data_IF_852831566769
#
_entry.id   IF_852831566769
#
_cell.length_a   1.000
_cell.length_b   1.000
_cell.length_c   1.000
_cell.angle_alpha   90.00
_cell.angle_beta   90.00
_cell.angle_gamma   90.00
#
_symmetry.space_group_name_H-M   'P 1'
#
loop_
_entity.id
_entity.type
_entity.pdbx_description
1 polymer ?
#
# COMPACT_ATOMS: atom_id res chain seq x y z
N UNK A 1 15.57 -2.49 -27.41
CA UNK A 1 17.06 -3.85 -27.41
C UNK A 1 17.80 -3.18 -26.19
N UNK A 2 18.63 -1.73 -25.84
CA UNK A 2 19.76 -1.54 -25.00
C UNK A 2 19.36 -2.42 -23.56
N UNK A 3 17.75 -1.69 -23.02
CA UNK A 3 17.47 -2.77 -22.14
C UNK A 3 17.77 -3.92 -21.92
N UNK A 4 17.18 -4.68 -22.92
CA UNK A 4 16.59 -6.41 -23.08
C UNK A 4 17.98 -7.05 -22.50
N UNK A 5 19.38 -6.33 -23.32
CA UNK A 5 20.41 -7.01 -23.32
C UNK A 5 21.00 -6.87 -22.13
N UNK A 6 21.18 -5.41 -21.54
CA UNK A 6 20.76 -5.62 -19.81
C UNK A 6 20.25 -6.16 -18.77
N UNK A 7 19.36 -6.40 -19.26
CA UNK A 7 18.65 -7.49 -18.20
C UNK A 7 18.84 -8.95 -18.42
N UNK A 8 19.38 -9.33 -19.72
CA UNK A 8 19.95 -10.68 -20.19
C UNK A 8 21.41 -10.78 -19.17
N UNK A 9 22.38 -9.97 -20.12
CA UNK A 9 23.65 -9.67 -19.03
C UNK A 9 23.49 -9.76 -17.46
N UNK A 10 22.74 -8.78 -16.51
CA UNK A 10 22.46 -8.81 -15.28
C UNK A 10 22.01 -9.74 -14.92
N UNK A 11 20.67 -10.81 -15.62
CA UNK A 11 20.47 -11.69 -14.83
C UNK A 11 21.11 -13.01 -15.08
N UNK A 12 22.14 -13.34 -15.98
CA UNK A 12 23.28 -14.32 -16.48
C UNK A 12 24.22 -14.35 -15.46
N UNK A 13 24.78 -13.31 -15.12
CA UNK A 13 25.93 -12.20 -14.24
C UNK A 13 25.25 -13.29 -12.71
N UNK A 14 23.97 -12.69 -12.80
CA UNK A 14 23.50 -12.98 -11.00
C UNK A 14 22.84 -14.54 -11.26
N UNK A 15 22.30 -15.25 -11.97
CA UNK A 15 22.49 -16.27 -11.85
C UNK A 15 23.68 -17.41 -11.73
N UNK A 16 24.66 -17.01 -12.27
CA UNK A 16 26.39 -17.49 -12.09
C UNK A 16 26.81 -17.41 -10.73
N UNK A 17 26.34 -16.13 -10.59
CA UNK A 17 27.44 -15.44 -9.02
C UNK A 17 26.33 -16.24 -7.94
N UNK A 18 25.08 -16.08 -7.97
CA UNK A 18 24.33 -16.85 -7.11
C UNK A 18 24.23 -18.37 -7.00
N UNK A 19 24.77 -19.24 -8.30
CA UNK A 19 24.16 -20.62 -8.14
C UNK A 19 24.82 -21.04 -6.90
N UNK A 20 26.06 -21.31 -6.38
CA UNK A 20 26.01 -21.83 -4.78
C UNK A 20 25.24 -21.31 -4.00
N UNK A 21 24.60 -20.13 -4.09
CA UNK A 21 23.71 -20.07 -2.86
C UNK A 21 22.25 -20.58 -3.30
N UNK A 22 21.82 -20.60 -4.73
CA UNK A 22 20.74 -20.83 -5.29
C UNK A 22 20.57 -22.75 -4.66
N UNK A 23 22.33 -23.43 -4.68
CA UNK A 23 22.29 -25.14 -4.49
C UNK A 23 21.99 -24.55 -2.76
N UNK A 24 22.25 -23.93 -2.15
CA UNK A 24 22.10 -24.43 -0.16
C UNK A 24 20.56 -23.73 -0.01
N UNK A 25 19.73 -23.11 -0.59
CA UNK A 25 18.87 -23.02 -0.79
C UNK A 25 17.97 -24.13 -1.21
N UNK A 26 18.15 -24.57 -2.18
CA UNK A 26 17.23 -25.91 -2.88
C UNK A 26 17.60 -26.60 -1.05
N UNK A 27 18.83 -27.33 -1.03
CA UNK A 27 19.10 -28.26 -0.23
C UNK A 27 18.06 -27.76 1.17
N UNK A 28 18.31 -26.76 1.75
CA UNK A 28 17.62 -26.36 3.14
C UNK A 28 16.00 -26.45 2.63
N UNK A 29 15.11 -26.41 1.44
CA UNK A 29 14.15 -26.15 1.46
C UNK A 29 13.61 -27.88 1.15
N UNK A 30 14.48 -28.44 0.70
CA UNK A 30 14.12 -30.10 0.22
C UNK A 30 14.36 -31.16 1.55
N UNK A 31 15.44 -30.30 2.61
CA UNK A 31 15.55 -30.42 3.98
C UNK A 31 14.01 -30.17 5.41
N UNK A 32 13.29 -29.13 4.85
CA UNK A 32 12.93 -28.76 5.49
C UNK A 32 11.47 -28.87 5.42
N UNK A 33 10.89 -29.63 4.15
CA UNK A 33 9.72 -30.34 3.43
C UNK A 33 9.88 -31.26 2.01
N UNK A 34 8.78 -32.17 1.88
CA UNK A 34 8.81 -32.85 1.00
C UNK A 34 8.39 -31.84 -0.29
N UNK A 35 8.70 -31.97 -1.86
CA UNK A 35 8.16 -31.84 -2.89
C UNK A 35 9.27 -30.89 -3.77
N UNK A 36 8.66 -29.96 -4.52
CA UNK A 36 9.63 -29.10 -5.54
C UNK A 36 10.20 -28.24 -4.91
N UNK A 37 11.46 -27.66 -5.14
CA UNK A 37 12.64 -27.09 -5.01
C UNK A 37 11.59 -25.21 -5.46
N UNK A 38 11.23 -25.44 -6.52
CA UNK A 38 10.69 -24.16 -6.58
C UNK A 38 9.26 -24.16 -6.65
N UNK A 39 8.12 -22.95 -6.59
CA UNK A 39 7.00 -22.30 -6.65
C UNK A 39 6.59 -22.29 -8.10
N UNK A 40 6.20 -22.26 -8.45
CA UNK A 40 5.07 -21.90 -9.69
C UNK A 40 3.97 -21.46 -10.14
N UNK A 41 3.63 -19.93 -9.27
CA UNK A 41 2.48 -19.78 -9.75
C UNK A 41 1.95 -19.00 -11.43
N UNK A 42 0.77 -19.60 -11.57
CA UNK A 42 0.48 -17.88 -12.95
C UNK A 42 0.27 -16.88 -12.83
N UNK A 43 0.54 -16.43 -13.56
CA UNK A 43 0.91 -15.04 -13.96
C UNK A 43 1.46 -14.10 -14.96
N UNK A 44 0.07 -13.02 -15.44
CA UNK A 44 0.08 -12.42 -16.55
C UNK A 44 1.20 -11.40 -16.96
N UNK A 45 1.64 -11.87 -18.35
CA UNK A 45 3.11 -11.17 -18.63
C UNK A 45 2.20 -9.91 -19.60
N UNK A 46 3.68 -10.11 -20.49
CA UNK A 46 3.80 -9.28 -21.64
C UNK A 46 2.40 -9.84 -23.24
N UNK A 47 2.10 -8.42 -23.03
CA UNK A 47 0.38 -8.59 -23.85
C UNK A 47 -0.61 -9.80 -23.52
N UNK A 48 -0.58 -9.98 -22.22
CA UNK A 48 -1.78 -10.50 -21.78
C UNK A 48 -1.00 -12.44 -21.93
N UNK A 49 0.15 -12.54 -22.14
CA UNK A 49 0.80 -13.85 -22.41
C UNK A 49 0.84 -14.20 -20.92
N UNK A 50 0.20 -15.48 -20.49
CA UNK A 50 0.30 -16.10 -19.14
C UNK A 50 1.76 -16.96 -19.16
N UNK A 51 2.23 -17.01 -17.95
CA UNK A 51 3.63 -17.59 -17.60
C UNK A 51 3.32 -18.30 -16.29
N UNK A 52 4.02 -19.04 -16.13
CA UNK A 52 4.18 -19.59 -14.65
C UNK A 52 5.59 -18.84 -14.22
N UNK A 53 5.55 -18.50 -13.03
CA UNK A 53 6.71 -17.69 -12.39
C UNK A 53 7.90 -18.56 -11.72
N UNK A 54 9.05 -17.81 -11.24
CA UNK A 54 10.28 -18.60 -11.07
C UNK A 54 10.24 -18.27 -9.50
N UNK A 55 9.66 -18.91 -8.26
CA UNK A 55 9.92 -18.71 -7.01
C UNK A 55 10.67 -20.13 -6.09
N UNK A 56 11.35 -19.77 -5.02
CA UNK A 56 11.66 -21.10 -4.25
C UNK A 56 10.65 -21.03 -3.26
N UNK A 57 10.37 -22.38 -3.07
CA UNK A 57 9.13 -22.64 -2.52
C UNK A 57 9.06 -22.55 -1.03
N UNK A 58 8.58 -21.48 -0.60
CA UNK A 58 8.54 -20.78 1.34
C UNK A 58 7.27 -21.71 1.77
N UNK A 59 6.83 -22.29 1.25
CA UNK A 59 5.31 -23.11 1.61
C UNK A 59 5.39 -24.41 1.60
N UNK A 60 4.70 -24.77 3.10
CA UNK A 60 4.32 -26.39 2.92
C UNK A 60 3.10 -26.61 2.13
N UNK A 61 2.88 -27.95 1.30
CA UNK A 61 1.89 -28.90 0.99
C UNK A 61 1.29 -29.17 1.60
N UNK A 62 -0.06 -27.79 1.86
CA UNK A 62 -1.17 -28.32 2.68
C UNK A 62 -2.36 -27.91 1.48
N UNK A 63 -3.03 -29.06 0.68
CA UNK A 63 -4.04 -28.68 -0.03
C UNK A 63 -5.45 -28.36 0.46
N UNK A 64 -5.27 -27.24 0.67
CA UNK A 64 -6.12 -26.29 1.51
C UNK A 64 -6.75 -25.93 0.13
N UNK A 65 -7.93 -26.74 -1.05
CA UNK A 65 -8.67 -26.55 -2.27
C UNK A 65 -9.56 -24.61 -1.58
N UNK A 66 -8.94 -23.89 -2.20
CA UNK A 66 -9.82 -22.85 -1.72
C UNK A 66 -8.43 -21.72 -0.94
N UNK A 67 -7.03 -22.04 -0.39
CA UNK A 67 -6.30 -21.33 -0.56
C UNK A 67 -5.97 -19.94 -0.55
N UNK A 68 -6.46 -19.04 0.16
CA UNK A 68 -6.26 -16.91 -0.41
C UNK A 68 -4.71 -17.26 -1.05
N UNK A 69 -5.19 -16.44 -2.42
CA UNK A 69 -3.67 -15.89 -3.32
C UNK A 69 -3.05 -15.14 -2.31
N UNK A 70 -3.78 -14.50 -1.96
CA UNK A 70 -2.84 -13.27 -1.19
C UNK A 70 -2.30 -13.99 0.05
N UNK A 71 -1.04 -13.99 0.55
CA UNK A 71 -0.09 -13.97 1.78
C UNK A 71 -0.65 -13.40 2.94
N UNK A 72 -0.52 -13.47 4.32
CA UNK A 72 -0.97 -12.61 5.34
C UNK A 72 -0.05 -13.26 6.27
N UNK A 73 0.60 -11.94 7.45
CA UNK A 73 1.58 -12.10 8.13
C UNK A 73 1.21 -13.13 8.82
N UNK A 74 2.14 -13.90 9.59
CA UNK A 74 1.90 -15.26 10.15
C UNK A 74 1.24 -16.14 9.77
N UNK A 75 1.44 -16.80 8.44
CA UNK A 75 0.73 -17.77 7.67
C UNK A 75 1.23 -18.94 8.25
N UNK A 76 0.02 -20.00 8.88
CA UNK A 76 1.08 -21.39 9.16
C UNK A 76 1.71 -22.13 8.21
N UNK A 77 1.16 -21.73 6.34
CA UNK A 77 1.37 -22.67 5.46
C UNK A 77 2.96 -22.55 5.44
N UNK A 78 3.58 -21.23 5.57
CA UNK A 78 5.20 -21.24 5.47
C UNK A 78 6.23 -21.84 6.67
N UNK A 79 7.17 -22.67 5.75
CA UNK A 79 8.19 -23.57 6.68
C UNK A 79 9.03 -22.52 7.70
N UNK A 80 9.91 -23.65 8.06
CA UNK A 80 11.19 -22.81 8.69
C UNK A 80 12.05 -22.04 7.80
N UNK A 81 12.67 -22.47 6.60
CA UNK A 81 13.18 -22.12 5.70
C UNK A 81 12.72 -20.99 4.75
N UNK A 82 11.77 -21.38 4.41
CA UNK A 82 10.50 -20.40 3.64
C UNK A 82 10.06 -19.17 4.52
N UNK A 83 10.15 -18.96 5.71
CA UNK A 83 10.68 -17.74 7.07
C UNK A 83 11.53 -17.17 6.55
N UNK A 84 12.62 -17.71 6.74
CA UNK A 84 13.97 -17.18 6.53
C UNK A 84 14.12 -16.54 5.07
N UNK A 85 13.97 -17.33 3.96
CA UNK A 85 13.96 -16.91 2.70
C UNK A 85 12.88 -15.84 2.51
N UNK A 86 11.65 -15.83 3.05
CA UNK A 86 10.83 -14.57 2.72
C UNK A 86 11.10 -13.30 3.61
N UNK A 87 12.04 -13.03 4.60
CA UNK A 87 12.64 -12.02 5.21
C UNK A 87 13.41 -11.30 4.48
N UNK A 88 14.09 -12.18 4.11
CA UNK A 88 15.65 -11.12 3.07
C UNK A 88 14.88 -11.40 1.82
N UNK A 89 13.58 -12.20 1.32
CA UNK A 89 13.23 -11.74 -0.06
C UNK A 89 14.21 -12.68 -1.29
N UNK A 90 14.93 -13.72 -0.68
CA UNK A 90 15.28 -14.60 -1.32
C UNK A 90 14.59 -15.61 -2.12
N UNK A 91 13.39 -15.66 -2.10
CA UNK A 91 12.56 -16.61 -2.39
C UNK A 91 12.29 -16.07 -4.00
N UNK A 92 12.46 -14.70 -3.74
CA UNK A 92 12.14 -14.18 -5.20
C UNK A 92 13.85 -13.78 -6.54
N UNK A 93 14.50 -14.30 -5.71
CA UNK A 93 15.91 -14.48 -7.07
C UNK A 93 15.57 -15.50 -7.83
N UNK A 94 15.04 -16.67 -7.64
CA UNK A 94 14.70 -17.43 -9.27
C UNK A 94 14.32 -16.81 -9.94
N UNK A 95 13.72 -15.29 -9.91
CA UNK A 95 12.72 -14.61 -10.95
C UNK A 95 13.61 -14.86 -12.21
N UNK A 96 15.08 -14.66 -11.70
CA UNK A 96 16.26 -14.60 -12.85
C UNK A 96 16.39 -15.38 -13.59
N UNK A 97 15.86 -16.55 -13.46
CA UNK A 97 15.17 -17.18 -14.71
C UNK A 97 14.49 -16.92 -16.08
N UNK A 98 13.09 -16.13 -15.42
CA UNK A 98 12.48 -15.63 -16.25
C UNK A 98 12.44 -14.39 -16.85
N UNK A 99 13.87 -13.39 -16.17
CA UNK A 99 14.43 -12.41 -16.88
C UNK A 99 15.28 -13.47 -17.90
N UNK A 100 16.25 -14.29 -17.62
CA UNK A 100 17.14 -14.89 -18.76
C UNK A 100 16.22 -15.42 -19.88
N UNK A 101 14.87 -16.36 -19.49
CA UNK A 101 13.81 -16.33 -20.30
C UNK A 101 13.17 -15.57 -21.43
N UNK A 102 13.23 -13.83 -20.70
CA UNK A 102 12.66 -13.10 -21.39
C UNK A 102 11.20 -12.91 -21.31
N UNK A 103 10.80 -13.58 -20.56
CA UNK A 103 9.04 -13.29 -20.22
C UNK A 103 9.09 -12.22 -19.27
N UNK A 104 9.97 -12.01 -18.23
CA UNK A 104 10.73 -10.93 -17.28
C UNK A 104 11.40 -9.48 -17.56
N UNK A 105 11.71 -8.53 -17.05
CA UNK A 105 12.54 -7.51 -17.26
C UNK A 105 12.90 -7.43 -15.69
N UNK A 106 14.33 -7.20 -15.46
CA UNK A 106 14.57 -6.60 -14.07
C UNK A 106 13.98 -5.81 -13.02
N UNK A 107 13.53 -4.61 -13.89
CA UNK A 107 12.65 -3.38 -13.95
C UNK A 107 11.30 -3.18 -14.71
N UNK A 108 10.45 -3.69 -14.10
CA UNK A 108 8.85 -3.25 -14.81
C UNK A 108 7.90 -3.47 -13.71
N UNK A 109 6.36 -3.07 -14.22
CA UNK A 109 5.38 -3.90 -13.42
C UNK A 109 5.26 -5.03 -13.36
N UNK A 110 5.47 -5.43 -11.53
CA UNK A 110 5.05 -6.59 -10.72
C UNK A 110 4.08 -7.44 -11.55
N UNK A 111 4.14 -8.98 -11.98
CA UNK A 111 3.38 -9.25 -12.32
C UNK A 111 2.46 -10.04 -11.51
N UNK A 112 0.87 -9.56 -12.27
CA UNK A 112 0.13 -9.91 -11.46
C UNK A 112 -0.59 -10.96 -11.88
N UNK A 113 -1.64 -11.91 -10.93
CA UNK A 113 -2.17 -12.99 -11.09
C UNK A 113 -3.26 -12.69 -12.00
N UNK A 114 -4.15 -13.76 -12.87
CA UNK A 114 -5.25 -13.73 -13.52
C UNK A 114 -6.13 -12.73 -13.00
N UNK A 115 -6.80 -13.62 -11.86
CA UNK A 115 -7.83 -13.57 -10.97
C UNK A 115 -7.78 -11.22 -10.55
N UNK A 116 -6.39 -10.88 -10.17
CA UNK A 116 -6.63 -9.25 -10.05
C UNK A 116 -6.43 -8.48 -11.17
N UNK A 117 -5.81 -8.90 -12.20
CA UNK A 117 -5.49 -8.29 -13.88
C UNK A 117 -7.10 -8.05 -14.24
N UNK A 118 -7.99 -8.94 -13.86
CA UNK A 118 -9.65 -8.91 -14.51
C UNK A 118 -10.01 -7.81 -13.81
N UNK A 119 -9.85 -6.98 -12.45
CA UNK A 119 -10.14 -5.77 -12.34
C UNK A 119 -9.43 -4.30 -12.67
N UNK A 120 -8.83 -4.58 -13.45
CA UNK A 120 -8.14 -3.48 -14.53
C UNK A 120 -9.03 -2.91 -15.20
N UNK A 121 -8.91 -1.26 -15.67
CA UNK A 121 -9.90 -0.96 -16.42
C UNK A 121 -8.97 -1.57 -18.13
N UNK A 122 -9.74 -1.72 -18.72
CA UNK A 122 -9.14 -2.13 -20.55
C UNK A 122 -7.99 -1.10 -21.00
N UNK A 123 -8.42 0.08 -20.45
CA UNK A 123 -6.97 1.00 -21.33
C UNK A 123 -5.94 0.92 -20.51
N UNK A 124 -6.07 0.58 -18.73
CA UNK A 124 -4.85 0.42 -17.86
C UNK A 124 -4.31 -0.94 -18.91
N UNK A 125 -5.13 -1.37 -18.20
CA UNK A 125 -4.51 -3.27 -18.65
C UNK A 125 -4.22 -3.07 -19.67
N UNK A 126 -4.21 -2.90 -20.85
CA UNK A 126 -3.63 -2.65 -21.98
C UNK A 126 -2.27 -2.08 -22.09
N UNK A 127 -2.10 -1.17 -21.70
CA UNK A 127 -0.84 -0.08 -21.65
C UNK A 127 0.23 -0.71 -20.97
N UNK A 128 -0.44 -1.27 -19.17
CA UNK A 128 0.38 -2.36 -18.43
C UNK A 128 0.85 -3.64 -18.80
N UNK A 129 0.18 -3.90 -19.22
CA UNK A 129 0.59 -5.11 -20.12
C UNK A 129 1.89 -5.24 -21.00
N UNK A 130 1.27 -3.81 -22.19
CA UNK A 130 2.35 -3.45 -23.30
C UNK A 130 4.11 -3.70 -23.08
N UNK A 131 4.33 -3.82 -21.78
CA UNK A 131 5.41 -3.97 -21.42
C UNK A 131 6.13 -5.28 -20.39
N UNK A 132 7.18 -5.56 -20.60
CA UNK A 132 7.64 -6.78 -19.99
C UNK A 132 7.28 -6.16 -18.35
N UNK A 133 6.63 -7.34 -18.01
CA UNK A 133 6.73 -7.74 -15.91
C UNK A 133 8.38 -7.52 -15.56
N UNK A 134 8.33 -6.70 -14.10
CA UNK A 134 9.59 -6.56 -13.48
C UNK A 134 9.33 -7.36 -12.49
N UNK A 135 10.91 -7.93 -11.87
CA UNK A 135 11.44 -8.07 -10.48
C UNK A 135 11.22 -7.32 -9.49
N UNK A 136 11.34 -6.14 -9.66
CA UNK A 136 11.30 -5.10 -8.95
C UNK A 136 10.58 -3.76 -9.88
N UNK A 137 9.52 -2.83 -9.35
CA UNK A 137 9.16 -1.62 -9.46
C UNK A 137 8.76 -0.50 -8.02
N UNK A 138 8.58 0.51 -8.47
CA UNK A 138 8.30 1.53 -7.51
C UNK A 138 7.15 1.28 -6.28
N UNK A 139 6.23 0.40 -7.01
CA UNK A 139 4.80 -0.43 -6.36
C UNK A 139 5.52 -1.36 -5.14
N UNK A 140 6.50 -2.01 -5.40
CA UNK A 140 7.05 -3.00 -4.78
C UNK A 140 8.05 -2.38 -3.65
N UNK A 141 8.40 -1.49 -4.11
CA UNK A 141 8.78 -0.84 -3.01
C UNK A 141 8.43 -0.23 -1.87
N UNK A 142 7.16 0.96 -2.32
CA UNK A 142 6.27 1.40 -1.51
C UNK A 142 5.53 0.03 -0.63
N UNK A 143 4.93 -0.95 -1.22
CA UNK A 143 4.12 -1.92 -1.07
C UNK A 143 4.82 -3.01 -0.35
N UNK A 144 6.10 -2.59 -0.06
CA UNK A 144 7.20 -3.89 0.73
C UNK A 144 6.26 -4.62 1.75
N UNK A 145 5.69 -3.74 2.57
CA UNK A 145 5.29 -4.64 3.42
C UNK A 145 3.53 -4.82 3.39
N UNK A 146 2.80 -4.94 1.85
CA UNK A 146 1.73 -5.53 1.86
C UNK A 146 1.16 -6.18 2.78
N UNK A 147 1.66 -7.06 3.17
CA UNK A 147 1.05 -8.01 3.57
C UNK A 147 0.96 -8.31 5.16
N UNK A 148 1.55 -7.25 5.79
CA UNK A 148 1.51 -7.04 7.12
C UNK A 148 0.16 -6.11 7.37
N UNK A 149 -0.07 -5.02 6.45
CA UNK A 149 -1.03 -4.37 5.88
C UNK A 149 -2.63 -4.75 5.54
N UNK A 150 -2.52 -5.90 4.91
CA UNK A 150 -3.23 -6.61 4.94
C UNK A 150 -3.97 -7.72 5.81
N UNK A 151 -2.77 -7.56 6.60
CA UNK A 151 -3.56 -8.42 7.92
C UNK A 151 -4.18 -8.27 8.55
N UNK A 152 -4.17 -6.51 8.96
CA UNK A 152 -4.70 -5.71 9.52
C UNK A 152 -6.27 -4.81 9.38
N UNK A 153 -6.44 -5.58 7.92
CA UNK A 153 -8.02 -5.54 6.88
C UNK A 153 -8.85 -6.53 7.26
N UNK A 154 -10.27 -5.46 7.91
CA UNK A 154 -11.46 -6.67 8.19
C UNK A 154 -11.65 -7.31 6.80
N UNK A 155 -11.41 -7.64 5.89
CA UNK A 155 -11.37 -7.90 4.45
C UNK A 155 -10.66 -7.45 3.15
N UNK A 156 -9.17 -8.62 4.08
CA UNK A 156 -7.77 -8.55 2.86
C UNK A 156 -8.07 -8.42 1.32
N UNK A 157 -8.76 -9.33 0.94
CA UNK A 157 -9.46 -9.41 -0.42
C UNK A 157 -9.61 -8.42 -1.11
N UNK A 158 -10.88 -7.53 -0.54
CA UNK A 158 -11.64 -6.41 -1.25
C UNK A 158 -11.34 -5.57 -0.29
N UNK A 159 -9.89 -5.30 0.62
CA UNK A 159 -8.75 -4.24 0.68
C UNK A 159 -7.41 -4.01 -0.55
N UNK A 160 -7.17 -5.12 -1.08
CA UNK A 160 -6.69 -5.38 -1.71
C UNK A 160 -7.44 -5.03 -3.37
N UNK A 161 -8.10 -5.21 -3.73
CA UNK A 161 -8.89 -5.03 -4.70
C UNK A 161 -9.23 -3.18 -4.66
N UNK A 162 -9.79 -2.81 -3.71
CA UNK A 162 -10.83 -1.66 -3.94
C UNK A 162 -9.16 -0.20 -3.81
N UNK A 163 -8.32 -0.61 -2.55
CA UNK A 163 -7.19 -0.16 -2.39
C UNK A 163 -6.11 -0.06 -3.12
N UNK A 164 -5.46 -1.03 -2.25
CA UNK A 164 -3.88 -1.36 -2.93
C UNK A 164 -3.76 -1.41 -4.43
N UNK A 165 -4.45 -1.90 -5.06
CA UNK A 165 -4.34 -2.90 -6.72
C UNK A 165 -4.44 -1.20 -7.73
N UNK A 166 -5.41 -0.44 -7.10
CA UNK A 166 -5.69 0.64 -7.86
C UNK A 166 -4.47 1.70 -7.68
N UNK A 167 -3.64 1.82 -6.57
CA UNK A 167 -2.23 2.43 -6.12
C UNK A 167 -1.02 2.15 -6.89
N UNK A 168 -1.08 0.80 -7.15
CA UNK A 168 -0.48 -0.05 -7.84
C UNK A 168 -0.33 0.08 -9.23
N UNK A 169 -1.12 -0.09 -9.57
CA UNK A 169 -1.58 0.07 -11.13
C UNK A 169 -1.50 1.46 -11.25
N UNK A 170 -1.28 3.17 -10.82
CA UNK A 170 -1.02 4.07 -10.79
C UNK A 170 0.45 4.11 -11.04
N UNK A 171 1.17 3.20 -10.27
CA UNK A 171 3.04 3.27 -10.61
C UNK A 171 3.22 2.73 -11.40
N UNK A 172 2.50 1.38 -11.96
CA UNK A 172 2.75 0.92 -13.34
C UNK A 172 2.29 1.48 -14.30
N UNK A 173 1.53 2.35 -14.38
CA UNK A 173 1.26 3.11 -15.71
C UNK A 173 2.13 3.98 -15.67
N UNK A 174 2.67 4.86 -14.71
CA UNK A 174 3.74 5.93 -14.81
C UNK A 174 5.15 5.30 -15.06
N UNK A 175 4.91 3.90 -14.97
CA UNK A 175 6.83 3.64 -15.11
C UNK A 175 6.25 3.48 -17.15
N UNK A 176 4.83 2.99 -17.23
CA UNK A 176 5.07 2.52 -19.21
C UNK A 176 5.04 4.14 -19.56
N UNK A 177 4.92 5.43 -18.93
CA UNK A 177 5.53 6.33 -19.98
C UNK A 177 6.42 7.27 -19.33
N UNK A 178 6.94 6.66 -18.27
CA UNK A 178 8.40 7.38 -18.24
C UNK A 178 9.51 6.31 -18.18
N UNK A 179 9.50 5.19 -18.84
CA UNK A 179 10.50 4.28 -18.28
C UNK A 179 11.66 5.11 -19.06
N UNK A 180 12.58 4.65 -18.47
CA UNK A 180 14.33 5.27 -18.80
C UNK A 180 15.09 4.28 -18.17
N UNK A 181 16.27 4.14 -19.13
CA UNK A 181 17.17 3.10 -18.71
C UNK A 181 18.33 3.97 -17.28
N UNK A 182 18.00 5.12 -17.07
CA UNK A 182 18.49 5.80 -16.00
C UNK A 182 17.14 5.55 -14.63
N UNK A 183 16.01 5.60 -14.72
CA UNK A 183 15.11 5.31 -13.72
C UNK A 183 15.39 3.93 -12.92
N UNK A 184 15.34 2.73 -14.18
CA UNK A 184 15.34 1.42 -13.73
C UNK A 184 17.19 1.32 -12.85
N UNK A 185 18.02 2.06 -13.28
CA UNK A 185 19.17 1.98 -12.53
C UNK A 185 18.85 2.70 -11.11
N UNK A 186 18.27 3.98 -10.82
CA UNK A 186 17.60 4.21 -9.84
C UNK A 186 16.93 2.80 -8.82
N UNK A 187 15.57 2.46 -9.79
CA UNK A 187 14.87 1.29 -8.73
C UNK A 187 15.42 0.16 -8.33
N UNK A 188 16.31 -0.51 -8.95
CA UNK A 188 17.74 -1.39 -8.64
C UNK A 188 18.48 -0.94 -7.95
N UNK A 189 18.85 0.87 -7.66
CA UNK A 189 19.84 0.77 -6.16
C UNK A 189 19.15 1.03 -5.08
N UNK A 190 17.68 1.38 -5.16
CA UNK A 190 16.98 1.62 -3.82
C UNK A 190 16.30 0.45 -3.77
N UNK A 191 16.08 -0.42 -4.74
CA UNK A 191 15.54 -2.28 -4.02
C UNK A 191 17.14 -2.70 -3.84
N UNK A 192 18.41 -2.65 -3.81
CA UNK A 192 19.32 -3.25 -3.17
C UNK A 192 19.56 -2.40 -2.06
N UNK A 193 19.84 -1.21 -1.58
CA UNK A 193 19.45 -0.27 -0.16
C UNK A 193 18.18 -0.94 0.51
N UNK A 194 16.88 -0.77 0.11
CA UNK A 194 15.97 -1.63 0.96
C UNK A 194 16.25 -2.97 1.79
N UNK A 195 16.98 -4.02 0.74
CA UNK A 195 17.23 -5.00 1.36
C UNK A 195 18.40 -5.13 2.07
N UNK A 196 19.39 -4.57 2.22
CA UNK A 196 20.53 -4.29 3.00
C UNK A 196 20.43 -3.39 4.09
N UNK A 197 19.25 -2.45 3.67
CA UNK A 197 19.10 -1.39 5.14
C UNK A 197 18.20 -2.41 5.56
N UNK A 198 18.09 -2.38 6.76
CA UNK A 198 17.08 -3.10 8.18
C UNK A 198 15.65 -2.47 7.72
N UNK A 199 14.99 -3.02 7.91
CA UNK A 199 13.51 -2.66 8.34
C UNK A 199 13.75 -0.99 9.41
N UNK A 200 14.52 -0.30 9.31
CA UNK A 200 14.74 1.09 10.12
C UNK A 200 12.75 1.38 9.58
N UNK A 201 12.40 0.75 10.62
CA UNK A 201 11.33 1.60 11.62
C UNK A 201 10.94 2.76 10.66
N UNK A 202 10.51 2.66 9.88
CA UNK A 202 9.05 3.74 9.47
C UNK A 202 8.02 3.49 10.16
N UNK A 203 8.18 2.28 10.60
CA UNK A 203 6.81 1.95 11.84
C UNK A 203 6.95 2.11 13.21
N UNK A 204 8.87 2.44 13.49
CA UNK A 204 8.68 2.73 15.17
C UNK A 204 8.57 4.43 15.56
N UNK A 205 8.99 5.30 14.41
CA UNK A 205 8.84 6.50 14.35
C UNK A 205 7.70 6.99 14.41
N UNK A 206 6.52 5.93 13.49
CA UNK A 206 5.38 5.78 13.47
C UNK A 206 4.17 5.44 14.79
N UNK A 207 5.02 4.59 15.59
CA UNK A 207 4.39 3.43 16.01
C UNK A 207 4.66 3.58 17.80
N UNK A 208 5.74 4.40 18.38
CA UNK A 208 6.28 4.99 19.27
C UNK A 208 5.48 6.07 20.35
N UNK A 209 4.47 6.72 19.31
CA UNK A 209 3.48 7.01 19.78
C UNK A 209 2.26 6.82 20.01
N UNK A 210 1.83 5.27 19.90
CA UNK A 210 0.45 4.92 20.29
C UNK A 210 0.57 3.71 21.35
N UNK A 211 0.66 3.73 22.37
CA UNK A 211 0.77 3.09 23.68
C UNK A 211 0.36 3.99 24.70
N UNK A 212 -0.29 4.67 24.40
CA UNK A 212 -1.47 5.46 25.45
C UNK A 212 -2.94 4.50 25.06
N UNK A 213 -3.54 4.02 26.12
CA UNK A 213 -5.15 3.52 26.23
C UNK A 213 -5.67 4.39 25.78
N UNK A 214 -5.55 6.09 25.97
CA UNK A 214 -6.41 7.12 24.90
C UNK A 214 -6.48 7.10 23.84
N UNK A 215 -5.25 6.29 22.49
CA UNK A 215 -5.13 6.37 21.42
C UNK A 215 -6.18 5.20 20.71
N UNK A 216 -5.85 4.02 21.37
CA UNK A 216 -6.76 2.77 21.21
C UNK A 216 -8.58 2.87 21.14
N UNK A 217 -8.56 4.17 22.31
CA UNK A 217 -10.13 4.35 22.59
C UNK A 217 -10.53 5.22 21.48
N UNK A 218 -9.62 6.18 21.17
CA UNK A 218 -9.51 7.11 19.87
C UNK A 218 -10.28 6.31 18.71
N UNK A 219 -9.47 5.58 18.36
CA UNK A 219 -9.41 4.65 17.34
C UNK A 219 -10.69 4.02 16.94
N UNK A 220 -11.02 3.31 18.28
CA UNK A 220 -12.47 2.51 18.33
C UNK A 220 -13.32 3.56 18.35
N UNK A 221 -13.23 4.79 18.99
CA UNK A 221 -14.80 5.72 18.56
C UNK A 221 -15.00 6.48 17.68
N UNK A 222 -13.72 6.61 16.43
CA UNK A 222 -13.33 7.23 15.48
C UNK A 222 -13.68 6.23 14.05
N UNK A 223 -13.61 4.69 14.55
CA UNK A 223 -13.97 3.84 13.69
C UNK A 223 -15.38 3.48 13.16
N UNK A 224 -16.09 4.04 14.29
CA UNK A 224 -17.67 4.30 14.18
C UNK A 224 -18.18 5.74 13.45
N UNK A 225 -17.45 6.25 13.29
CA UNK A 225 -17.02 7.95 11.93
C UNK A 225 -16.76 7.38 10.99
N UNK A 226 -16.94 6.41 10.19
CA UNK A 226 -16.63 5.72 8.97
C UNK A 226 -17.40 6.24 7.63
N UNK A 227 -16.42 6.80 6.79
CA UNK A 227 -17.21 7.37 5.32
C UNK A 227 -19.01 7.04 5.11
N UNK A 228 -18.80 5.64 5.77
CA UNK A 228 -20.09 5.15 5.33
C UNK A 228 -21.66 5.73 6.19
N UNK A 229 -21.40 6.39 7.40
CA UNK A 229 -22.25 7.30 8.13
C UNK A 229 -22.40 8.70 8.08
N UNK A 230 -22.18 9.22 6.65
CA UNK A 230 -22.28 10.85 5.94
C UNK A 230 -23.05 11.79 7.28
N UNK A 231 -23.95 11.19 7.93
CA UNK A 231 -24.34 12.33 8.81
C UNK A 231 -23.56 12.56 10.02
N UNK A 232 -22.52 11.89 10.35
CA UNK A 232 -22.06 11.69 11.78
C UNK A 232 -20.83 12.90 10.93
N UNK A 233 -20.17 12.46 10.07
CA UNK A 233 -19.00 13.88 9.57
C UNK A 233 -20.04 15.42 9.44
N UNK A 234 -21.14 15.09 8.81
CA UNK A 234 -22.08 16.32 8.91
C UNK A 234 -22.11 17.16 10.33
N UNK A 235 -22.52 16.62 11.27
CA UNK A 235 -22.75 16.53 12.07
C UNK A 235 -21.20 17.32 13.23
N UNK A 236 -20.04 16.27 12.64
CA UNK A 236 -19.08 16.88 13.56
C UNK A 236 -18.47 18.24 12.64
N UNK A 237 -18.43 18.22 11.63
CA UNK A 237 -18.27 19.58 10.41
C UNK A 237 -18.98 21.17 11.43
N UNK A 238 -20.65 20.60 11.35
CA UNK A 238 -21.13 21.81 11.97
C UNK A 238 -21.11 22.34 13.66
N UNK A 239 -20.28 20.90 14.31
CA UNK A 239 -19.79 21.71 15.65
C UNK A 239 -18.33 22.06 15.87
N UNK A 240 -17.37 21.31 14.46
CA UNK A 240 -16.22 22.52 14.67
C UNK A 240 -16.19 23.71 13.63
N UNK A 241 -17.53 24.12 12.84
CA UNK A 241 -17.35 25.90 12.43
C UNK A 241 -18.13 26.46 13.31
N UNK A 242 -18.92 25.72 14.17
CA UNK A 242 -19.68 26.49 15.44
C UNK A 242 -18.38 26.95 16.69
N UNK A 243 -17.27 25.75 16.85
CA UNK A 243 -16.72 25.80 17.92
C UNK A 243 -15.55 27.17 17.27
N UNK A 244 -15.38 27.09 16.32
CA UNK A 244 -14.59 27.93 15.50
C UNK A 244 -15.13 29.37 15.75
N UNK A 245 -16.29 29.64 14.97
CA UNK A 245 -17.04 30.69 15.22
C UNK A 245 -16.95 31.70 16.80
N UNK A 246 -17.40 30.37 17.83
CA UNK A 246 -16.99 30.75 19.34
C UNK A 246 -15.81 31.23 19.52
N UNK A 247 -14.86 30.47 19.18
CA UNK A 247 -13.26 30.80 18.72
C UNK A 247 -13.01 32.05 18.34
N UNK A 248 -13.43 32.48 17.14
CA UNK A 248 -13.05 34.03 16.87
C UNK A 248 -13.66 34.94 17.31
N UNK A 249 -14.93 34.65 17.89
CA UNK A 249 -15.91 36.03 18.35
C UNK A 249 -15.06 36.34 19.62
N UNK A 250 -14.55 34.96 20.52
CA UNK A 250 -13.63 35.20 21.91
C UNK A 250 -12.33 36.30 21.24
N UNK A 251 -11.95 35.78 20.34
CA UNK A 251 -10.58 36.86 19.64
C UNK A 251 -11.30 37.93 19.73
N UNK A 252 -12.10 38.30 18.80
CA UNK A 252 -12.79 39.80 18.42
C UNK A 252 -13.01 40.86 19.36
N UNK A 253 -13.61 39.84 20.53
CA UNK A 253 -13.78 41.12 21.97
C UNK A 253 -12.95 40.86 22.92
N UNK A 254 -11.39 40.70 22.83
CA UNK A 254 -10.24 40.64 23.30
C UNK A 254 -10.20 39.54 24.26
N UNK A 255 -10.80 38.87 24.99
CA UNK A 255 -11.09 37.83 25.78
C UNK A 255 -11.71 38.56 26.89
N UNK A 256 -12.83 39.58 26.94
CA UNK A 256 -13.13 40.27 27.79
C UNK A 256 -14.84 39.57 28.26
N UNK A 257 -14.84 39.24 29.67
CA UNK A 257 -15.74 38.24 30.21
C UNK A 257 -16.97 38.45 29.74
N UNK A 258 -17.71 36.90 29.24
CA UNK A 258 -19.45 36.77 29.40
C UNK A 258 -19.86 37.57 30.06
N UNK A 259 -20.91 38.42 29.05
CA UNK A 259 -21.56 39.61 29.67
C UNK A 259 -23.15 38.51 29.89
N UNK A 260 -23.55 38.61 31.03
CA UNK A 260 -24.46 37.54 31.12
C UNK A 260 -25.94 38.48 30.45
N UNK A 261 -25.93 39.68 29.88
CA UNK A 261 -27.49 40.93 29.24
C UNK A 261 -27.11 40.07 27.99
N UNK A 262 -26.94 38.59 27.23
CA UNK A 262 -26.88 38.80 25.65
C UNK A 262 -27.56 38.63 24.95
N UNK A 263 -28.02 40.06 24.07
CA UNK A 263 -29.09 39.18 23.22
C UNK A 263 -28.50 38.56 22.41
N UNK A 264 -30.35 37.61 22.31
CA UNK A 264 -29.81 36.44 21.85
C UNK A 264 -29.78 36.33 20.13
N UNK A 265 -29.88 37.29 19.41
CA UNK A 265 -29.46 37.49 18.50
C UNK A 265 -28.22 36.86 17.86
N UNK A 266 -27.27 37.09 18.76
CA UNK A 266 -25.59 36.11 18.40
C UNK A 266 -25.85 35.07 18.20
N UNK A 267 -26.17 34.13 19.28
CA UNK A 267 -26.11 32.69 19.27
C UNK A 267 -26.99 32.65 18.24
N UNK A 268 -28.50 33.15 17.56
CA UNK A 268 -28.83 32.81 16.19
C UNK A 268 -28.49 33.18 15.50
N UNK A 269 -27.67 33.92 15.11
CA UNK A 269 -26.60 34.10 13.93
C UNK A 269 -25.57 32.87 13.75
N UNK A 270 -25.20 32.60 14.96
CA UNK A 270 -24.08 31.68 15.00
C UNK A 270 -25.01 30.31 14.22
N UNK A 271 -26.10 29.81 15.04
CA UNK A 271 -26.47 28.62 14.58
C UNK A 271 -27.31 28.76 12.76
N UNK A 272 -28.11 29.95 12.48
CA UNK A 272 -27.99 31.14 11.22
C UNK A 272 -26.76 30.31 10.13
N UNK A 273 -25.88 30.65 10.42
CA UNK A 273 -24.53 30.14 9.66
C UNK A 273 -24.17 28.83 9.20
N UNK A 274 -24.30 28.29 10.68
CA UNK A 274 -24.05 26.99 10.90
C UNK A 274 -24.80 25.92 10.16
N UNK A 275 -26.00 26.44 9.68
CA UNK A 275 -27.53 25.57 9.25
C UNK A 275 -27.27 26.35 7.86
N UNK A 276 -26.72 27.38 7.26
CA UNK A 276 -26.82 27.66 5.99
C UNK A 276 -25.25 26.84 5.53
N UNK A 277 -24.72 26.41 6.20
CA UNK A 277 -23.43 25.60 5.89
C UNK A 277 -24.14 24.29 5.37
N UNK A 278 -24.27 23.77 6.19
CA UNK A 278 -25.31 22.10 6.38
C UNK A 278 -25.78 21.87 4.85
N UNK A 279 -26.71 22.97 4.74
CA UNK A 279 -27.71 23.06 3.56
C UNK A 279 -27.00 23.08 2.49
N UNK A 280 -25.73 24.39 2.63
CA UNK A 280 -25.22 23.92 1.19
C UNK A 280 -24.09 23.01 1.31
N UNK A 281 -23.46 22.51 2.04
CA UNK A 281 -22.78 21.02 1.93
C UNK A 281 -24.30 19.37 1.38
N UNK A 282 -25.23 19.87 2.43
CA UNK A 282 -25.94 18.65 1.96
C UNK A 282 -26.58 18.88 -0.06
N UNK A 283 -26.51 20.16 -0.46
CA UNK A 283 -26.58 20.51 -1.80
C UNK A 283 -25.86 20.46 -2.73
N UNK A 284 -24.57 20.19 -2.52
CA UNK A 284 -23.46 20.70 -3.39
C UNK A 284 -22.96 19.03 -3.23
N UNK A 285 -23.00 18.55 -2.54
CA UNK A 285 -22.69 17.44 -2.39
C UNK A 285 -20.76 16.88 -1.96
N UNK A 286 -20.19 18.55 -1.70
CA UNK A 286 -18.86 18.34 -1.50
C UNK A 286 -18.48 17.27 -0.27
N UNK A 287 -19.21 17.05 0.62
CA UNK A 287 -18.74 16.36 1.66
C UNK A 287 -18.39 14.87 0.83
N UNK A 288 -19.22 14.80 -0.02
CA UNK A 288 -18.87 13.20 -0.88
C UNK A 288 -17.29 13.16 -1.76
N UNK A 289 -16.45 14.70 -1.66
CA UNK A 289 -15.74 14.93 -2.00
C UNK A 289 -14.34 15.02 -1.23
N UNK A 290 -14.76 16.10 -0.45
CA UNK A 290 -13.30 16.37 0.61
C UNK A 290 -13.24 15.03 1.23
N UNK A 291 -14.24 14.34 2.28
CA UNK A 291 -14.23 13.21 3.13
C UNK A 291 -14.16 12.07 2.30
N UNK A 292 -13.75 11.74 0.88
CA UNK A 292 -13.13 11.03 -0.19
C UNK A 292 -11.78 10.62 0.00
N UNK A 293 -10.83 11.79 -0.35
CA UNK A 293 -9.79 12.01 -0.37
C UNK A 293 -8.75 12.53 0.94
N UNK A 294 -9.98 13.03 2.05
CA UNK A 294 -9.00 13.41 3.10
C UNK A 294 -9.90 12.07 3.77
N UNK A 295 -8.71 11.39 4.44
CA UNK A 295 -9.16 10.14 5.48
C UNK A 295 -8.31 11.12 7.05
N UNK A 296 -9.06 10.72 8.18
CA UNK A 296 -7.98 10.85 9.42
C UNK A 296 -6.83 10.49 9.25
N UNK A 297 -6.05 9.46 8.70
CA UNK A 297 -4.74 9.37 8.08
C UNK A 297 -4.31 10.58 7.49
N UNK A 298 -4.72 11.34 6.72
CA UNK A 298 -4.10 12.51 6.36
C UNK A 298 -3.96 13.69 7.13
N UNK A 299 -5.46 14.07 8.12
CA UNK A 299 -5.09 14.68 8.90
C UNK A 299 -4.04 14.30 10.00
N UNK A 300 -3.49 12.88 9.99
CA UNK A 300 -2.23 12.81 10.71
C UNK A 300 -1.36 12.76 10.39
N UNK A 301 -1.08 12.82 9.13
CA UNK A 301 -0.02 13.12 8.44
C UNK A 301 0.48 14.89 8.39
N UNK A 302 -0.67 15.01 8.44
CA UNK A 302 -0.67 17.04 8.69
C UNK A 302 -0.08 17.52 9.68
N UNK A 303 -0.71 16.91 10.97
CA UNK A 303 -0.75 17.19 12.58
C UNK A 303 0.68 16.77 12.69
N UNK A 304 1.35 15.66 12.75
CA UNK A 304 2.73 15.35 12.92
C UNK A 304 3.60 16.21 12.17
N UNK A 305 2.82 16.31 11.09
CA UNK A 305 4.42 17.43 9.80
C UNK A 305 4.13 18.91 10.98
N UNK A 306 3.42 19.13 11.18
CA UNK A 306 3.45 20.52 11.90
C UNK A 306 3.68 20.21 13.15
N UNK A 307 3.82 19.48 14.08
CA UNK A 307 4.63 19.56 15.23
C UNK A 307 6.32 19.19 15.40
N UNK A 308 5.98 18.18 14.01
CA UNK A 308 7.86 18.07 13.54
C UNK A 308 8.43 19.61 12.73
N UNK A 309 7.77 20.50 12.64
CA UNK A 309 8.29 21.63 11.70
C UNK A 309 8.35 22.98 13.16
N UNK A 310 8.36 22.26 14.16
CA UNK A 310 8.29 23.61 15.02
C UNK A 310 9.49 23.24 16.00
#
# INVERSE_FOLDING_TARGET
MAKRALDLLAALCGLLLLAPLFLLIAAAIKLDSPGSVFFRQERVGRHGRHFRIFKFRTMGAVPVAGAPQLTLAGDLRITRSGAFLRRYKLDELAQLIDVARGTMSLVGPRPEVPHYVRHYPDASRERVLSVRPGITDMASLRYRDENSLLALAADPELEYIEVILPSKLRYALDYVDHATLAGDLRVLGLTLRTVFVPKVLSSRSFFAMNDSKLWAWLEVAMSALNPRRRWLAMAFDAVTVFACWQVTYLFRLGFERWQPDRPAYDNAVAFGVVLLYLVFMALTGVPRALWRYFGFDDFKHIAVACVMAG
#
